data_IF_680217338602
#
_entry.id   IF_680217338602
#
_cell.length_a   1.000
_cell.length_b   1.000
_cell.length_c   1.000
_cell.angle_alpha   90.00
_cell.angle_beta   90.00
_cell.angle_gamma   90.00
#
_symmetry.space_group_name_H-M   'P 1'
#
loop_
_entity.id
_entity.type
_entity.pdbx_description
1 polymer ?
#
# COMPACT_ATOMS: atom_id res chain seq x y z
N UNK A 1 15.91 -26.50 10.89
CA UNK A 1 15.76 -27.27 9.60
C UNK A 1 14.81 -26.36 9.43
N UNK A 2 14.04 -25.70 8.80
CA UNK A 2 13.13 -24.51 8.09
C UNK A 2 13.46 -24.89 6.56
N UNK A 3 12.71 -26.25 5.98
CA UNK A 3 12.92 -26.41 4.61
C UNK A 3 12.13 -25.54 3.77
N UNK A 4 13.24 -24.75 3.01
CA UNK A 4 12.33 -23.84 2.35
C UNK A 4 11.54 -24.49 0.90
N UNK A 5 10.76 -24.57 1.01
CA UNK A 5 9.89 -25.24 -0.09
C UNK A 5 10.47 -25.12 -1.81
N UNK A 6 10.78 -25.80 -2.09
CA UNK A 6 11.57 -25.61 -3.90
C UNK A 6 10.10 -24.56 -4.32
N UNK A 7 10.85 -23.69 -4.90
CA UNK A 7 10.32 -22.89 -5.93
C UNK A 7 9.52 -23.51 -7.30
N UNK A 8 8.23 -23.37 -6.97
CA UNK A 8 7.11 -24.69 -8.01
C UNK A 8 7.67 -23.76 -9.77
N UNK A 9 8.24 -24.56 -10.71
CA UNK A 9 8.50 -24.02 -12.13
C UNK A 9 7.08 -24.16 -12.45
N UNK A 10 6.96 -23.39 -14.11
CA UNK A 10 6.06 -23.37 -14.98
C UNK A 10 5.02 -25.07 -15.14
N UNK A 11 5.90 -25.99 -15.21
CA UNK A 11 6.00 -27.41 -15.22
C UNK A 11 5.08 -27.67 -14.45
N UNK A 12 4.95 -27.28 -12.62
CA UNK A 12 4.39 -27.51 -11.81
C UNK A 12 2.71 -27.01 -11.23
N UNK A 13 2.34 -26.28 -12.46
CA UNK A 13 1.24 -25.45 -12.47
C UNK A 13 0.04 -26.85 -12.80
N UNK A 14 -1.11 -26.46 -11.89
CA UNK A 14 -1.96 -27.53 -12.07
C UNK A 14 -3.41 -26.83 -12.59
N UNK A 15 -3.99 -27.45 -13.49
CA UNK A 15 -5.21 -27.28 -14.10
C UNK A 15 -6.23 -25.87 -13.59
N UNK A 16 -5.99 -24.88 -14.04
CA UNK A 16 -6.73 -23.75 -12.73
C UNK A 16 -6.16 -23.34 -12.12
N UNK A 17 -4.67 -23.14 -11.98
CA UNK A 17 -3.70 -22.27 -11.72
C UNK A 17 -3.38 -20.90 -12.59
N UNK A 18 -3.54 -19.76 -12.12
CA UNK A 18 -3.21 -18.52 -12.85
C UNK A 18 -1.95 -18.24 -13.94
N UNK A 19 -2.10 -18.41 -15.22
CA UNK A 19 -0.80 -17.81 -15.34
C UNK A 19 0.20 -16.84 -15.11
N UNK A 20 1.30 -16.78 -15.52
CA UNK A 20 2.29 -16.21 -15.09
C UNK A 20 1.85 -14.23 -15.24
N UNK A 21 1.00 -13.99 -16.31
CA UNK A 21 0.68 -13.05 -17.00
C UNK A 21 -0.15 -12.54 -16.11
N UNK A 22 -1.21 -13.59 -15.49
CA UNK A 22 -2.93 -13.13 -14.67
C UNK A 22 -2.01 -12.60 -13.55
N UNK A 23 -0.90 -13.03 -12.84
CA UNK A 23 -0.55 -12.96 -11.52
C UNK A 23 0.11 -11.50 -11.14
N UNK A 24 0.81 -11.24 -12.85
CA UNK A 24 1.50 -9.92 -12.90
C UNK A 24 0.47 -9.02 -12.81
N UNK A 25 -0.40 -9.26 -13.89
CA UNK A 25 -1.83 -8.26 -14.02
C UNK A 25 -2.46 -7.75 -12.08
N UNK A 26 -2.18 -8.85 -11.69
CA UNK A 26 -3.13 -8.72 -10.61
C UNK A 26 -2.25 -8.02 -9.60
N UNK A 27 -0.54 -8.47 -9.63
CA UNK A 27 0.26 -7.87 -8.51
C UNK A 27 -0.32 -6.25 -8.96
N UNK A 28 -0.23 -5.65 -10.30
CA UNK A 28 -0.17 -4.54 -10.71
C UNK A 28 -1.02 -3.48 -10.35
N UNK A 29 -2.46 -4.49 -10.48
CA UNK A 29 -3.35 -3.98 -10.29
C UNK A 29 -4.16 -3.86 -8.52
N UNK A 30 -3.26 -4.60 -8.03
CA UNK A 30 -3.71 -4.47 -6.11
C UNK A 30 -2.50 -3.49 -5.62
N UNK A 31 -1.34 -2.80 -6.45
CA UNK A 31 -0.81 -2.43 -6.20
C UNK A 31 -1.11 -0.70 -6.65
N UNK A 32 -1.66 -0.33 -7.57
CA UNK A 32 -2.71 0.46 -8.54
C UNK A 32 -3.62 1.04 -7.32
N UNK A 33 -4.06 0.25 -6.32
CA UNK A 33 -5.14 0.31 -5.93
C UNK A 33 -4.65 0.74 -4.16
N UNK A 34 -3.65 0.04 -4.18
CA UNK A 34 -2.82 0.27 -2.92
C UNK A 34 -2.78 1.90 -2.90
N UNK A 35 -1.78 2.06 -4.18
CA UNK A 35 -1.49 3.71 -4.15
C UNK A 35 -2.30 4.80 -4.51
N UNK A 36 -3.38 4.45 -5.06
CA UNK A 36 -4.86 5.50 -4.66
C UNK A 36 -5.20 5.62 -3.67
N UNK A 37 -5.47 4.43 -3.08
CA UNK A 37 -5.68 4.70 -1.31
C UNK A 37 -5.14 4.99 -0.60
N UNK A 38 -3.59 5.09 -0.66
CA UNK A 38 -2.92 5.73 0.31
C UNK A 38 -2.62 7.38 0.05
N UNK A 39 -3.14 7.83 -1.34
CA UNK A 39 -3.31 8.95 -1.74
C UNK A 39 -4.67 9.76 -1.08
N UNK A 40 -5.36 8.87 -1.00
CA UNK A 40 -6.86 9.44 -0.20
C UNK A 40 -6.60 9.12 1.27
N UNK A 41 -5.79 8.22 1.91
CA UNK A 41 -5.51 8.82 3.36
C UNK A 41 -5.21 9.96 3.98
N UNK A 42 -4.00 10.23 3.13
CA UNK A 42 -2.94 11.72 3.21
C UNK A 42 -4.01 12.88 2.78
N UNK A 43 -4.55 12.88 1.53
CA UNK A 43 -5.84 14.05 1.45
C UNK A 43 -6.37 13.96 2.23
N UNK A 44 -7.47 12.74 3.20
CA UNK A 44 -8.23 13.04 4.52
C UNK A 44 -7.37 13.44 5.60
N UNK A 45 -6.30 13.06 5.79
CA UNK A 45 -5.75 13.77 6.79
C UNK A 45 -4.86 15.01 6.69
N UNK A 46 -4.92 15.55 5.40
CA UNK A 46 -4.49 17.24 5.50
C UNK A 46 -5.80 17.76 5.27
N UNK A 47 -6.87 17.27 4.91
CA UNK A 47 -8.19 18.15 5.17
C UNK A 47 -8.86 18.33 6.55
N UNK A 48 -8.18 17.62 7.82
CA UNK A 48 -7.85 18.37 8.73
C UNK A 48 -7.09 18.54 9.75
N UNK A 49 -5.88 18.11 9.08
CA UNK A 49 -4.29 18.92 10.22
C UNK A 49 -3.90 20.07 9.66
N UNK A 50 -4.47 20.67 8.35
CA UNK A 50 -4.24 21.77 7.26
C UNK A 50 -3.56 23.07 8.63
N UNK A 51 -2.95 23.58 8.31
CA UNK A 51 -2.26 24.94 9.41
C UNK A 51 -1.61 24.05 10.38
N UNK A 52 -1.59 22.85 11.01
CA UNK A 52 -1.18 22.53 11.87
C UNK A 52 0.25 21.90 11.74
N UNK A 53 1.23 21.63 12.93
CA UNK A 53 2.62 21.06 12.70
C UNK A 53 3.20 19.82 12.27
N UNK A 54 1.91 18.98 11.93
CA UNK A 54 2.58 17.60 10.95
C UNK A 54 2.19 17.88 9.79
N UNK A 55 1.41 19.02 9.09
CA UNK A 55 0.72 19.25 7.88
C UNK A 55 2.68 19.11 6.91
N UNK A 56 3.29 19.99 7.07
CA UNK A 56 4.23 19.84 6.08
C UNK A 56 4.65 18.29 5.67
N UNK A 57 4.93 17.14 7.20
CA UNK A 57 5.95 15.99 7.21
C UNK A 57 4.44 15.11 6.05
N UNK A 58 3.25 15.43 6.48
CA UNK A 58 1.82 14.86 5.79
C UNK A 58 1.89 14.86 3.84
N UNK A 59 2.34 16.11 4.14
CA UNK A 59 1.90 16.64 2.87
C UNK A 59 3.23 16.28 1.97
N UNK A 60 4.43 16.27 2.38
CA UNK A 60 5.44 15.33 1.51
C UNK A 60 5.73 14.21 1.36
N UNK A 61 4.99 12.92 2.45
CA UNK A 61 4.47 11.85 2.09
C UNK A 61 3.47 11.88 1.18
N UNK A 62 2.74 12.24 1.22
CA UNK A 62 1.11 12.81 0.21
C UNK A 62 1.93 12.86 -1.42
N UNK A 63 3.24 13.79 -1.53
CA UNK A 63 3.46 14.02 -3.04
C UNK A 63 4.23 12.70 -3.33
N UNK A 64 4.61 11.91 -2.36
CA UNK A 64 5.95 10.76 -2.67
C UNK A 64 4.71 9.71 -3.28
N UNK A 65 3.62 8.96 -2.13
CA UNK A 65 2.73 8.80 -2.95
C UNK A 65 1.66 8.92 -4.24
N UNK A 66 1.76 10.13 -4.33
CA UNK A 66 1.24 10.56 -6.04
C UNK A 66 2.15 10.09 -6.59
N UNK A 67 3.70 10.48 -6.76
CA UNK A 67 4.73 10.02 -7.56
C UNK A 67 4.43 8.14 -7.89
N UNK A 68 4.28 7.60 -6.99
CA UNK A 68 3.66 5.98 -6.83
C UNK A 68 2.77 5.77 -7.63
N UNK A 69 1.69 6.64 -7.73
CA UNK A 69 0.46 6.37 -7.91
C UNK A 69 0.41 6.39 -9.82
N UNK A 70 1.21 7.52 -10.23
CA UNK A 70 1.14 8.26 -11.40
C UNK A 70 2.36 6.97 -12.29
N UNK A 71 3.16 6.02 -11.47
CA UNK A 71 3.96 5.24 -11.80
C UNK A 71 2.89 3.71 -12.26
N UNK A 72 2.47 3.17 -11.14
CA UNK A 72 1.51 2.33 -11.27
C UNK A 72 0.13 2.67 -12.62
N UNK A 73 -0.34 4.28 -12.65
CA UNK A 73 -0.99 4.77 -13.43
C UNK A 73 -0.41 4.19 -14.91
N UNK A 74 0.93 4.43 -15.03
CA UNK A 74 1.59 3.92 -16.05
C UNK A 74 1.27 2.66 -17.01
N UNK A 75 2.12 1.80 -15.80
CA UNK A 75 1.73 0.49 -16.33
C UNK A 75 0.35 0.07 -16.42
N UNK A 76 -0.60 0.26 -15.47
CA UNK A 76 -2.08 -0.02 -15.99
C UNK A 76 -2.35 0.05 -17.47
N UNK A 77 -1.67 1.53 -17.92
CA UNK A 77 -1.68 1.84 -19.23
C UNK A 77 -1.57 1.18 -20.46
N UNK A 78 0.06 0.91 -20.07
CA UNK A 78 1.12 0.16 -20.86
C UNK A 78 1.17 -1.40 -21.50
N UNK A 79 0.45 -1.65 -19.93
CA UNK A 79 -0.13 -3.50 -19.92
C UNK A 79 -1.31 -3.31 -20.22
N UNK A 80 -2.39 -2.55 -20.55
CA UNK A 80 -3.83 -2.83 -20.48
C UNK A 80 -3.93 -3.44 -18.81
N UNK A 81 -3.36 -3.72 -18.19
CA UNK A 81 -4.13 -3.73 -16.94
C UNK A 81 -5.51 -3.45 -16.72
N UNK A 82 -6.55 -4.16 -16.29
CA UNK A 82 -7.64 -3.64 -15.17
C UNK A 82 -7.68 -2.94 -14.51
N UNK A 83 -8.04 -1.70 -13.70
CA UNK A 83 -7.87 -1.59 -12.45
C UNK A 83 -8.90 -2.35 -11.60
N UNK A 84 -9.18 -2.03 -10.05
CA UNK A 84 -9.99 -2.78 -9.60
C UNK A 84 -11.23 -1.88 -9.53
N UNK A 85 -12.44 -2.79 -9.78
CA UNK A 85 -13.62 -2.13 -9.75
C UNK A 85 -13.83 -1.66 -8.31
N UNK A 86 -13.34 -1.90 -7.64
CA UNK A 86 -13.38 -1.05 -5.85
C UNK A 86 -12.56 0.36 -5.55
N UNK A 87 -12.17 0.74 -7.02
CA UNK A 87 -11.93 2.41 -6.89
C UNK A 87 -12.60 3.02 -5.94
N UNK A 88 -13.66 3.27 -6.40
CA UNK A 88 -15.03 4.00 -5.57
C UNK A 88 -15.09 3.69 -4.36
N UNK A 89 -15.16 2.66 -3.98
CA UNK A 89 -14.98 1.77 -2.45
C UNK A 89 -13.77 2.96 -1.46
N UNK A 90 -12.58 2.53 -2.69
CA UNK A 90 -11.33 3.07 -1.72
C UNK A 90 -10.89 4.23 -1.80
N UNK A 91 -11.59 5.36 -2.63
CA UNK A 91 -11.65 6.75 -2.64
C UNK A 91 -12.53 6.82 -1.73
N UNK A 92 -13.72 6.46 -1.24
CA UNK A 92 -14.42 7.13 0.06
C UNK A 92 -13.68 6.60 1.27
N UNK A 93 -13.21 5.17 1.10
CA UNK A 93 -12.73 4.81 2.51
C UNK A 93 -11.82 5.21 3.16
N UNK A 94 -11.11 5.31 2.01
CA UNK A 94 -9.47 6.03 2.29
C UNK A 94 -9.58 7.38 2.86
N UNK A 95 -9.98 8.31 2.11
CA UNK A 95 -10.22 9.28 2.45
C UNK A 95 -11.39 9.56 3.97
N UNK A 96 -12.00 8.89 4.31
CA UNK A 96 -12.37 8.50 5.58
C UNK A 96 -11.56 8.24 6.80
N UNK A 97 -10.82 7.33 6.51
CA UNK A 97 -9.95 6.48 7.27
C UNK A 97 -8.73 7.86 7.65
N UNK A 98 -8.29 8.72 7.08
CA UNK A 98 -7.53 9.35 7.05
C UNK A 98 -8.05 10.39 7.80
N UNK A 99 -9.00 11.08 7.59
CA UNK A 99 -9.80 12.33 8.02
C UNK A 99 -9.78 11.54 9.29
N UNK A 100 -11.08 10.57 9.69
CA UNK A 100 -11.26 10.17 11.13
C UNK A 100 -10.16 9.69 12.09
N UNK A 101 -8.99 9.33 11.58
CA UNK A 101 -7.60 9.28 12.28
C UNK A 101 -7.37 10.63 12.88
N UNK A 102 -7.30 11.45 11.81
CA UNK A 102 -6.84 13.09 11.97
C UNK A 102 -7.73 13.67 12.55
N UNK A 103 -8.54 13.58 13.07
CA UNK A 103 -9.68 14.13 14.25
C UNK A 103 -9.56 13.40 15.61
N UNK A 104 -9.00 12.26 15.94
CA UNK A 104 -8.28 12.01 16.66
C UNK A 104 -7.13 12.86 17.50
N UNK A 105 -6.16 13.19 16.64
CA UNK A 105 -4.99 13.75 16.54
C UNK A 105 -4.24 13.42 15.64
N UNK A 106 -3.26 14.10 15.43
CA UNK A 106 -2.10 14.00 14.71
C UNK A 106 -0.81 12.44 15.06
N UNK A 107 -1.12 12.56 16.03
CA UNK A 107 -0.50 10.76 16.36
C UNK A 107 -1.55 9.76 16.38
N UNK A 108 -2.45 9.98 16.41
CA UNK A 108 -3.37 8.95 15.60
C UNK A 108 -3.44 9.01 13.96
N UNK A 109 -2.84 9.59 13.37
CA UNK A 109 -2.99 10.13 12.14
C UNK A 109 -1.24 9.44 11.59
N UNK A 110 -0.49 9.42 12.40
CA UNK A 110 0.86 8.83 12.25
C UNK A 110 0.64 7.83 12.75
N UNK A 111 -0.42 7.11 13.57
CA UNK A 111 -0.56 5.81 13.94
C UNK A 111 -1.33 4.80 12.41
N UNK A 112 -2.19 5.56 12.18
CA UNK A 112 -2.53 5.29 11.00
C UNK A 112 -1.90 4.93 9.67
N UNK A 113 -0.57 6.26 9.31
CA UNK A 113 0.03 5.81 8.08
C UNK A 113 0.92 4.71 8.92
N UNK A 114 1.51 4.81 9.78
CA UNK A 114 2.49 3.80 10.25
C UNK A 114 2.04 2.05 9.77
N UNK A 115 0.85 2.28 10.18
CA UNK A 115 0.10 0.59 10.42
C UNK A 115 -0.07 0.51 9.04
N UNK A 116 -0.15 1.05 7.77
CA UNK A 116 -0.53 1.36 6.67
C UNK A 116 0.74 0.82 5.57
N UNK A 117 2.03 1.50 5.61
CA UNK A 117 3.02 1.15 5.46
C UNK A 117 3.47 0.23 5.74
N UNK A 118 2.91 -0.67 6.91
CA UNK A 118 3.87 -2.15 7.31
C UNK A 118 3.05 -2.86 6.26
N UNK A 119 1.86 -2.70 6.50
CA UNK A 119 1.23 -3.53 5.81
C UNK A 119 1.63 -3.77 3.70
N UNK A 120 2.18 -2.53 3.63
CA UNK A 120 2.43 -2.30 2.35
C UNK A 120 3.75 -2.97 1.89
N UNK A 121 4.81 -2.67 3.13
CA UNK A 121 6.23 -3.03 3.25
C UNK A 121 6.04 -4.39 2.94
N UNK A 122 5.42 -5.22 3.94
CA UNK A 122 5.25 -6.88 3.76
C UNK A 122 4.78 -7.26 2.72
N UNK A 123 3.71 -6.22 2.13
CA UNK A 123 2.76 -6.62 0.67
C UNK A 123 4.05 -6.75 -0.52
N UNK A 124 4.86 -5.74 -0.51
CA UNK A 124 5.59 -5.50 -1.96
C UNK A 124 7.04 -6.69 -1.61
N UNK A 125 7.19 -6.91 -0.35
CA UNK A 125 8.51 -7.58 -0.10
C UNK A 125 7.77 -9.08 -0.93
N UNK A 126 6.84 -9.30 -0.38
CA UNK A 126 6.50 -10.70 -1.03
C UNK A 126 6.05 -10.37 -2.40
N UNK A 127 6.10 -9.38 -3.14
CA UNK A 127 5.78 -9.54 -4.40
C UNK A 127 7.35 -9.78 -4.93
N UNK A 128 7.98 -8.78 -4.43
CA UNK A 128 9.59 -8.78 -5.22
C UNK A 128 10.47 -10.02 -5.18
N UNK A 129 9.50 -11.29 -4.15
CA UNK A 129 10.12 -12.12 -4.14
C UNK A 129 10.09 -13.14 -5.64
N UNK A 130 8.60 -12.92 -5.67
CA UNK A 130 7.94 -13.68 -6.68
C UNK A 130 8.34 -13.20 -8.27
N UNK A 131 8.80 -12.29 -8.28
CA UNK A 131 8.93 -11.33 -9.72
C UNK A 131 10.40 -12.06 -9.77
N UNK A 132 10.43 -12.27 -11.61
CA UNK A 132 11.58 -12.81 -11.92
C UNK A 132 12.80 -12.02 -12.58
N UNK A 133 13.58 -12.14 -13.14
CA UNK A 133 14.13 -12.08 -14.41
C UNK A 133 13.41 -11.13 -15.28
N UNK A 134 12.58 -11.83 -15.60
CA UNK A 134 11.46 -11.59 -16.94
C UNK A 134 10.72 -10.17 -16.29
N UNK A 135 10.82 -9.99 -15.19
CA UNK A 135 9.97 -8.65 -14.78
C UNK A 135 10.54 -7.89 -13.84
N UNK A 136 12.12 -7.91 -14.35
CA UNK A 136 12.76 -7.25 -13.27
C UNK A 136 12.78 -5.89 -13.82
N UNK A 137 12.25 -5.00 -14.19
CA UNK A 137 11.60 -3.46 -14.51
C UNK A 137 10.57 -3.22 -12.91
N UNK A 138 9.65 -3.96 -13.06
CA UNK A 138 8.43 -4.04 -12.04
C UNK A 138 9.18 -4.26 -10.78
N UNK A 139 9.96 -5.26 -10.60
CA UNK A 139 10.44 -5.51 -9.69
C UNK A 139 11.68 -4.74 -9.17
N UNK A 140 12.39 -3.91 -9.97
CA UNK A 140 12.88 -2.76 -9.34
C UNK A 140 12.52 -1.86 -8.85
N UNK A 141 10.87 -1.41 -9.64
CA UNK A 141 10.36 -0.57 -8.96
C UNK A 141 9.50 -0.52 -7.65
N UNK A 142 8.91 -1.63 -7.28
CA UNK A 142 8.52 -2.28 -6.18
C UNK A 142 9.73 -2.16 -5.45
N UNK A 143 10.68 -2.73 -5.71
CA UNK A 143 11.88 -2.10 -4.53
C UNK A 143 12.31 -0.60 -4.35
N UNK A 144 12.39 0.25 -4.91
CA UNK A 144 12.16 1.13 -4.65
C UNK A 144 11.00 2.18 -4.13
N UNK A 145 10.07 1.85 -4.55
CA UNK A 145 8.52 2.39 -3.65
C UNK A 145 8.43 1.75 -1.96
N UNK A 146 9.42 0.33 -1.93
CA UNK A 146 9.30 -0.09 -0.79
C UNK A 146 10.25 0.48 0.15
N UNK A 147 11.32 1.49 -0.22
CA UNK A 147 12.40 2.03 0.30
C UNK A 147 11.63 3.17 0.99
N UNK A 148 10.76 3.81 0.28
CA UNK A 148 10.30 5.56 0.51
C UNK A 148 8.81 4.76 1.79
N UNK A 149 8.04 3.39 1.68
CA UNK A 149 6.99 3.36 2.63
C UNK A 149 7.97 2.86 3.83
N UNK A 150 9.39 2.44 3.52
CA UNK A 150 9.88 1.85 5.05
C UNK A 150 10.20 3.50 5.60
N UNK A 151 10.34 4.80 4.98
CA UNK A 151 10.61 5.67 5.32
C UNK A 151 9.44 6.62 6.02
N UNK A 152 8.23 6.32 5.21
CA UNK A 152 7.36 6.78 5.77
C UNK A 152 6.87 6.12 7.18
N UNK A 153 7.26 4.73 6.87
CA UNK A 153 6.48 4.28 8.07
C UNK A 153 7.39 4.60 9.89
N UNK A 154 8.59 5.13 9.17
CA UNK A 154 9.75 5.24 10.63
C UNK A 154 9.62 6.60 10.75
N UNK A 155 9.37 7.44 9.89
CA UNK A 155 8.90 9.49 10.26
C UNK A 155 7.79 8.96 11.01
N UNK A 156 6.64 7.98 10.21
CA UNK A 156 5.73 8.00 11.25
C UNK A 156 5.61 7.65 12.78
N UNK A 157 6.86 6.56 13.10
CA UNK A 157 7.07 6.24 14.49
C UNK A 157 7.63 7.51 14.94
N UNK A 158 8.90 8.00 14.68
CA UNK A 158 9.74 9.01 15.08
C UNK A 158 8.85 10.58 15.63
N UNK A 159 7.71 10.67 14.58
CA UNK A 159 6.29 11.66 14.58
C UNK A 159 5.16 11.46 16.31
N UNK A 160 5.96 10.46 16.74
CA UNK A 160 5.03 10.10 17.89
C UNK A 160 3.97 9.04 17.30
N UNK A 161 3.54 8.24 16.41
CA UNK A 161 2.48 7.27 16.06
C UNK A 161 2.09 6.45 17.36
N UNK A 162 3.27 5.86 18.12
CA UNK A 162 2.84 4.90 19.56
C UNK A 162 2.42 5.22 20.50
N UNK A 163 2.57 6.80 20.42
CA UNK A 163 1.62 7.75 21.28
C UNK A 163 0.29 8.09 21.35
N UNK A 164 -0.24 7.60 20.32
CA UNK A 164 -1.85 7.72 19.59
C UNK A 164 -2.81 6.89 21.04
N UNK A 165 -3.96 7.60 21.12
CA UNK A 165 -4.29 6.99 21.70
C UNK A 165 -5.30 5.74 21.02
N UNK A 166 -5.19 4.80 22.00
CA UNK A 166 -5.39 3.21 21.70
C UNK A 166 -4.89 2.66 20.28
N UNK A 167 -3.22 3.07 20.28
CA UNK A 167 -2.52 2.71 19.37
C UNK A 167 -2.44 1.31 19.25
N UNK A 168 -2.55 0.78 19.64
CA UNK A 168 -2.30 -1.18 19.83
C UNK A 168 -3.82 -1.11 18.69
N UNK A 169 -5.17 -1.06 19.26
CA UNK A 169 -6.76 -1.16 18.38
C UNK A 169 -6.76 -0.42 17.32
N UNK A 170 -5.96 0.82 17.14
CA UNK A 170 -6.24 1.78 15.72
C UNK A 170 -5.33 1.13 14.90
N UNK A 171 -4.26 0.60 14.91
CA UNK A 171 -3.25 -0.14 14.32
C UNK A 171 -3.73 -1.27 13.82
N UNK A 172 -4.09 -2.51 14.59
CA UNK A 172 -4.51 -3.54 14.78
C UNK A 172 -5.54 -3.77 13.56
N UNK A 173 -6.82 -2.73 13.64
CA UNK A 173 -7.74 -2.57 12.89
C UNK A 173 -7.42 -1.98 11.30
N UNK A 174 -6.64 -0.73 11.42
CA UNK A 174 -5.75 -0.59 9.77
C UNK A 174 -5.32 -1.73 9.33
N UNK A 175 -4.39 -1.95 9.83
CA UNK A 175 -4.01 -3.58 9.17
C UNK A 175 -4.80 -4.34 8.70
N UNK A 176 -5.57 -4.36 9.30
CA UNK A 176 -6.53 -5.49 9.15
C UNK A 176 -7.36 -5.18 8.14
N UNK A 177 -7.86 -3.86 8.02
CA UNK A 177 -8.91 -3.33 7.34
C UNK A 177 -7.64 -3.00 5.75
N UNK A 178 -6.66 -2.94 5.66
CA UNK A 178 -5.32 -2.61 4.55
C UNK A 178 -5.23 -4.32 4.06
N UNK A 179 -5.16 -4.90 5.14
CA UNK A 179 -5.14 -6.68 4.46
C UNK A 179 -6.13 -7.13 3.67
N UNK A 180 -7.19 -6.84 4.20
CA UNK A 180 -8.91 -6.95 3.37
C UNK A 180 -8.61 -6.03 1.80
N UNK A 181 -8.44 -5.13 2.07
CA UNK A 181 -8.66 -3.88 0.84
C UNK A 181 -7.18 -5.00 -0.34
N UNK A 182 -5.91 -5.39 -0.16
CA UNK A 182 -5.33 -5.94 -0.82
C UNK A 182 -6.15 -7.35 -1.48
N UNK A 183 -6.29 -8.10 -0.20
CA UNK A 183 -6.90 -9.14 -0.50
C UNK A 183 -7.70 -9.17 -1.63
N UNK A 184 -9.25 -8.48 -1.33
CA UNK A 184 -10.19 -7.73 -2.48
C UNK A 184 -9.46 -7.32 -4.16
N UNK A 185 -8.56 -6.71 -3.65
CA UNK A 185 -8.32 -5.44 -4.62
C UNK A 185 -7.42 -6.52 -5.78
N UNK A 186 -7.11 -7.73 -5.34
CA UNK A 186 -6.00 -8.72 -5.95
C UNK A 186 -7.00 -9.27 -7.26
N UNK A 187 -8.31 -9.41 -6.50
CA UNK A 187 -9.38 -10.63 -7.36
C UNK A 187 -10.60 -10.15 -7.65
N UNK A 188 -10.62 -8.40 -7.77
CA UNK A 188 -12.00 -8.12 -8.57
C UNK A 188 -11.57 -6.52 -9.45
#
# INVERSE_FOLDING_TARGET
MTGKKPKRTAEDRLPGDPTRDVLVEGMIRVDHAGEFGAVRIYEGQLAVLRGGPAEATIREMAEQERRHLDGFDRLISERRVRPTALSPLWHAAGFALGAGTALIGPKAAMACTEAVEEVIDEHYAAQAEKLGEDEKELRDMIEDYRRDEVAHRDLAREEGAAEAPGYELLTGAVKAGSRLAIWLSTRI
#
